data_IF_105843598566
#
_entry.id   IF_105843598566
#
_cell.length_a   1.000
_cell.length_b   1.000
_cell.length_c   1.000
_cell.angle_alpha   90.00
_cell.angle_beta   90.00
_cell.angle_gamma   90.00
#
_symmetry.space_group_name_H-M   'P 1'
#
loop_
_entity.id
_entity.type
_entity.pdbx_description
1 polymer ?
#
# COMPACT_ATOMS: atom_id res chain seq x y z
N UNK A 1 9.55 3.48 21.99
CA UNK A 1 10.61 3.96 21.56
C UNK A 1 11.75 4.92 22.29
N UNK A 2 11.05 6.12 22.38
CA UNK A 2 11.60 7.21 23.16
C UNK A 2 12.32 7.84 22.12
N UNK A 3 12.94 7.89 20.60
CA UNK A 3 14.23 8.02 19.65
C UNK A 3 13.18 9.58 18.93
N UNK A 4 14.02 10.73 19.13
CA UNK A 4 13.32 12.03 18.56
C UNK A 4 12.60 11.57 16.92
N UNK A 5 13.72 11.03 16.53
CA UNK A 5 13.29 10.43 14.72
C UNK A 5 12.12 9.70 14.36
N UNK A 6 11.72 9.44 15.67
CA UNK A 6 10.22 7.84 15.68
C UNK A 6 9.91 7.38 17.17
N UNK A 7 8.73 8.74 16.72
CA UNK A 7 8.24 9.15 17.76
C UNK A 7 7.09 7.46 17.84
N UNK A 8 7.02 7.24 19.25
CA UNK A 8 5.87 6.37 19.35
C UNK A 8 4.01 7.05 18.92
N UNK A 9 3.45 5.88 18.37
CA UNK A 9 2.18 6.32 17.86
C UNK A 9 1.24 6.17 19.79
N UNK A 10 0.31 6.79 19.54
CA UNK A 10 -0.73 6.45 20.89
C UNK A 10 -0.84 5.00 21.11
N UNK A 11 -0.73 4.59 22.08
CA UNK A 11 -1.14 3.73 23.20
C UNK A 11 -2.42 2.89 22.10
N UNK A 12 -2.32 1.42 21.58
CA UNK A 12 -3.36 1.05 20.90
C UNK A 12 -3.35 1.67 19.24
N UNK A 13 -3.05 2.16 18.86
CA UNK A 13 -2.54 2.77 17.68
C UNK A 13 -2.43 1.64 16.00
N UNK A 14 -1.03 1.25 16.83
CA UNK A 14 -0.09 0.32 15.84
C UNK A 14 -0.55 -0.75 16.74
N UNK A 15 -0.87 -2.50 15.86
CA UNK A 15 -1.08 -3.59 16.65
C UNK A 15 1.09 -3.51 16.68
N UNK A 16 0.90 -5.23 17.75
CA UNK A 16 2.21 -5.28 18.28
C UNK A 16 2.74 -5.47 16.89
N UNK A 17 4.32 -5.34 17.27
CA UNK A 17 5.29 -5.36 16.09
C UNK A 17 5.46 -7.13 15.78
N UNK A 18 5.99 -7.75 14.39
CA UNK A 18 6.39 -9.06 14.16
C UNK A 18 7.57 -9.20 15.57
N UNK A 19 7.76 -10.54 15.54
CA UNK A 19 8.90 -11.24 16.66
C UNK A 19 10.18 -10.96 15.35
N UNK A 20 11.13 -10.57 15.90
CA UNK A 20 12.47 -10.31 15.65
C UNK A 20 12.75 -11.73 15.27
N UNK A 21 13.37 -11.93 13.74
CA UNK A 21 13.92 -13.64 13.39
C UNK A 21 15.00 -13.45 13.99
N UNK A 22 16.03 -14.67 14.44
CA UNK A 22 17.03 -14.94 14.27
C UNK A 22 18.85 -13.96 13.86
N UNK A 23 18.60 -13.11 12.68
CA UNK A 23 19.66 -12.80 11.85
C UNK A 23 19.09 -11.18 12.57
N UNK A 24 17.83 -10.83 12.98
CA UNK A 24 17.42 -9.37 13.82
C UNK A 24 17.87 -9.53 15.20
N UNK A 25 17.79 -10.37 15.58
CA UNK A 25 17.85 -10.65 17.00
C UNK A 25 19.85 -10.45 17.52
N UNK A 26 20.30 -11.36 16.50
CA UNK A 26 21.79 -11.06 16.29
C UNK A 26 22.31 -9.84 15.86
N UNK A 27 21.61 -9.25 15.09
CA UNK A 27 21.44 -7.55 13.97
C UNK A 27 21.66 -6.84 15.56
N UNK A 28 20.41 -7.13 16.63
CA UNK A 28 19.81 -6.10 17.48
C UNK A 28 21.08 -6.30 18.61
N UNK A 29 21.65 -7.74 19.32
CA UNK A 29 22.12 -7.95 20.05
C UNK A 29 23.76 -7.21 19.64
N UNK A 30 24.54 -7.65 18.32
CA UNK A 30 25.58 -7.11 17.70
C UNK A 30 25.62 -5.40 17.14
N UNK A 31 24.73 -4.86 16.97
CA UNK A 31 24.54 -3.41 17.06
C UNK A 31 24.91 -2.76 18.15
N UNK A 32 24.18 -3.33 18.87
CA UNK A 32 24.20 -2.58 20.61
C UNK A 32 25.34 -2.30 21.09
N UNK A 33 26.28 -3.62 21.20
CA UNK A 33 27.22 -3.99 22.03
C UNK A 33 28.43 -3.30 21.22
N UNK A 34 28.42 -3.42 19.76
CA UNK A 34 29.74 -2.68 19.33
C UNK A 34 29.87 -1.30 18.92
N UNK A 35 28.66 -1.05 18.30
CA UNK A 35 28.85 0.30 18.01
C UNK A 35 27.48 1.61 18.79
N UNK A 36 26.92 0.87 19.43
CA UNK A 36 25.55 2.14 20.35
C UNK A 36 24.35 1.96 19.69
N UNK A 37 24.18 1.02 18.27
CA UNK A 37 22.94 1.93 17.95
C UNK A 37 22.15 0.84 18.02
N UNK A 38 20.75 1.33 18.31
CA UNK A 38 19.37 1.09 18.39
C UNK A 38 18.77 -0.29 17.25
N UNK A 39 18.57 -1.43 17.11
CA UNK A 39 17.62 -1.66 16.41
C UNK A 39 16.35 -1.95 16.44
N UNK A 40 14.95 -1.48 16.17
CA UNK A 40 14.19 -1.20 16.53
C UNK A 40 12.90 -1.76 15.60
N UNK A 41 12.21 -2.34 16.31
CA UNK A 41 10.84 -3.05 15.22
C UNK A 41 10.41 -1.96 14.56
N UNK A 42 9.71 -3.03 13.60
CA UNK A 42 8.85 -2.29 12.36
C UNK A 42 7.69 -2.93 12.14
N UNK A 43 6.78 -1.70 12.88
CA UNK A 43 5.03 -1.61 12.99
C UNK A 43 5.03 -1.75 11.21
N UNK A 44 4.47 -3.20 10.86
CA UNK A 44 4.18 -3.23 9.38
C UNK A 44 2.64 -3.22 9.18
N UNK A 45 2.15 -3.28 8.02
CA UNK A 45 1.02 -3.13 7.62
C UNK A 45 0.78 -5.01 7.49
N UNK A 46 0.80 -5.30 8.39
CA UNK A 46 0.13 -6.78 8.57
C UNK A 46 -0.20 -7.27 9.43
N UNK A 47 -1.41 -7.63 9.68
CA UNK A 47 -2.20 -8.76 11.12
C UNK A 47 -1.57 -9.48 11.99
N UNK A 48 -1.06 -8.71 12.90
CA UNK A 48 -0.12 -8.98 13.82
C UNK A 48 -1.14 -10.45 15.27
N UNK A 49 -2.44 -9.78 15.20
CA UNK A 49 -3.43 -10.25 16.16
C UNK A 49 -4.65 -10.24 14.81
N UNK A 50 -5.59 -10.82 15.43
CA UNK A 50 -6.88 -10.70 14.50
C UNK A 50 -7.61 -9.73 15.03
N UNK A 51 -8.69 -9.24 13.60
CA UNK A 51 -9.20 -8.22 13.82
C UNK A 51 -10.41 -8.40 14.50
N UNK A 52 -10.88 -6.81 15.74
CA UNK A 52 -12.06 -6.90 16.14
C UNK A 52 -13.33 -6.85 15.31
N UNK A 53 -13.58 -7.44 14.57
CA UNK A 53 -15.20 -7.45 13.40
C UNK A 53 -16.25 -7.26 14.07
N UNK A 54 -16.26 -7.57 15.45
CA UNK A 54 -17.51 -7.09 16.26
C UNK A 54 -17.68 -5.84 16.84
N UNK A 55 -16.75 -5.18 17.18
CA UNK A 55 -16.68 -3.37 17.94
C UNK A 55 -16.13 -2.54 16.46
N UNK A 56 -15.57 -2.60 15.68
CA UNK A 56 -14.28 -2.14 15.11
C UNK A 56 -15.36 -1.64 13.90
N UNK A 57 -16.20 -2.21 13.09
CA UNK A 57 -16.90 -1.71 12.00
C UNK A 57 -17.98 -0.88 12.69
N UNK A 58 -18.49 -1.43 13.98
CA UNK A 58 -19.54 0.38 13.89
C UNK A 58 -18.69 1.65 14.66
N UNK A 59 -17.57 1.18 15.47
CA UNK A 59 -16.55 2.59 15.54
C UNK A 59 -16.53 3.43 14.45
N UNK A 60 -15.94 2.83 13.36
CA UNK A 60 -15.84 3.70 12.16
C UNK A 60 -16.82 3.95 11.04
N UNK A 61 -17.97 2.97 11.37
CA UNK A 61 -19.16 3.52 10.16
C UNK A 61 -20.24 3.50 11.14
N UNK A 62 -20.39 4.64 11.78
CA UNK A 62 -21.71 4.84 12.80
C UNK A 62 -23.02 5.13 12.19
N UNK A 63 -23.82 4.62 12.46
CA UNK A 63 -25.38 4.18 11.37
C UNK A 63 -25.31 3.79 9.73
N UNK A 64 -24.13 3.32 9.56
CA UNK A 64 -24.12 2.73 8.15
C UNK A 64 -24.13 1.12 8.60
N UNK A 65 -25.26 0.45 8.36
CA UNK A 65 -25.65 -1.24 8.81
C UNK A 65 -25.13 -1.58 7.38
N UNK A 66 -24.41 -1.67 6.21
CA UNK A 66 -24.27 -2.00 5.36
C UNK A 66 -22.49 -1.86 4.86
N UNK A 67 -21.83 -0.89 5.54
CA UNK A 67 -20.38 -0.62 5.54
C UNK A 67 -19.70 -1.26 6.69
N UNK A 68 -20.83 -1.54 8.09
CA UNK A 68 -20.30 -2.24 8.99
C UNK A 68 -20.29 -3.81 8.79
N UNK A 69 -21.40 -4.18 7.99
CA UNK A 69 -21.17 -5.74 7.94
C UNK A 69 -20.05 -6.09 6.62
N UNK A 70 -19.93 -5.22 5.63
CA UNK A 70 -19.21 -5.35 4.43
C UNK A 70 -17.78 -5.48 5.01
N UNK A 71 -17.42 -4.90 6.22
CA UNK A 71 -16.28 -4.36 7.00
C UNK A 71 -15.75 -5.69 7.86
N UNK A 72 -17.18 -5.75 8.80
CA UNK A 72 -17.11 -7.20 9.67
C UNK A 72 -16.84 -8.13 8.81
N UNK A 73 -17.68 -8.81 7.47
CA UNK A 73 -17.34 -9.96 6.57
C UNK A 73 -15.24 -10.13 6.16
N UNK A 74 -15.06 -8.89 5.44
CA UNK A 74 -13.48 -8.85 5.19
C UNK A 74 -12.73 -9.11 6.31
N UNK A 75 -12.89 -7.99 7.38
CA UNK A 75 -12.00 -8.72 8.94
C UNK A 75 -11.96 -10.20 9.09
N UNK A 76 -13.03 -10.70 9.03
CA UNK A 76 -13.54 -12.27 9.35
C UNK A 76 -12.58 -12.71 8.37
N UNK A 77 -12.80 -12.63 7.19
CA UNK A 77 -11.70 -13.71 6.22
C UNK A 77 -10.26 -13.22 6.69
N UNK A 78 -9.98 -12.68 7.30
CA UNK A 78 -8.14 -12.42 7.04
C UNK A 78 -8.04 -12.85 8.19
N UNK A 79 -6.85 -13.94 8.17
CA UNK A 79 -5.78 -14.17 9.20
C UNK A 79 -5.26 -13.18 10.14
N UNK A 80 -4.63 -13.22 11.21
CA UNK A 80 -3.41 -12.97 12.22
C UNK A 80 -2.34 -13.78 11.16
N UNK A 81 -1.68 -13.36 10.80
CA UNK A 81 -0.24 -13.84 9.98
C UNK A 81 0.53 -14.97 11.21
N UNK A 82 0.78 -15.65 10.36
CA UNK A 82 1.37 -17.11 10.60
C UNK A 82 2.56 -17.57 10.04
N UNK A 83 2.84 -16.50 8.82
CA UNK A 83 4.33 -16.30 7.74
C UNK A 83 3.46 -17.93 6.60
N UNK A 84 2.40 -17.74 5.96
CA UNK A 84 1.99 -18.87 5.35
C UNK A 84 2.48 -18.72 3.76
N UNK A 85 2.87 -17.57 3.98
CA UNK A 85 3.11 -17.36 1.74
C UNK A 85 4.09 -16.15 1.85
N UNK A 86 4.93 -16.30 0.79
CA UNK A 86 6.14 -14.88 0.52
C UNK A 86 4.80 -14.03 0.26
N UNK A 87 4.90 -12.74 0.98
CA UNK A 87 3.94 -11.52 0.62
C UNK A 87 4.54 -10.78 -0.66
N UNK A 88 5.15 -10.98 -1.39
CA UNK A 88 5.47 -9.77 -2.44
C UNK A 88 4.47 -10.20 -3.65
N UNK A 89 4.18 -11.27 -3.96
CA UNK A 89 3.08 -11.98 -4.65
C UNK A 89 1.88 -11.72 -4.14
N UNK A 90 1.39 -11.01 -2.73
CA UNK A 90 0.02 -11.22 -2.28
C UNK A 90 0.47 -12.48 -1.24
N UNK A 91 -0.70 -12.12 -0.36
CA UNK A 91 -0.79 -12.92 1.07
C UNK A 91 -1.92 -13.63 1.27
N UNK A 92 -1.64 -15.18 0.82
CA UNK A 92 -2.74 -16.39 0.77
C UNK A 92 -4.06 -16.02 1.84
N UNK A 93 -3.50 -15.80 2.82
CA UNK A 93 -4.14 -15.49 4.10
C UNK A 93 -5.12 -14.20 4.54
N UNK A 94 -4.93 -12.93 3.93
CA UNK A 94 -5.30 -12.09 3.83
C UNK A 94 -4.66 -11.03 5.29
N UNK A 95 -3.16 -11.37 5.95
CA UNK A 95 -2.38 -10.93 6.93
C UNK A 95 -2.40 -9.79 6.18
N UNK A 96 -1.20 -9.59 5.25
CA UNK A 96 -0.71 -8.55 4.65
C UNK A 96 -1.69 -7.29 4.22
N UNK A 97 -1.45 -6.12 4.51
CA UNK A 97 -2.01 -5.34 3.37
C UNK A 97 -2.11 -5.24 2.00
N UNK A 98 -3.12 -5.21 1.37
CA UNK A 98 -2.67 -5.22 -0.34
C UNK A 98 -4.38 -4.43 -0.58
N UNK A 99 -4.34 -3.56 -1.35
CA UNK A 99 -5.48 -2.81 -2.07
C UNK A 99 -6.69 -4.03 -2.17
N UNK A 100 -6.63 -5.00 -3.23
CA UNK A 100 -7.29 -5.99 -3.79
C UNK A 100 -8.18 -6.76 -2.92
N UNK A 101 -7.36 -6.98 -1.41
CA UNK A 101 -8.20 -7.80 -0.37
C UNK A 101 -8.55 -7.21 0.78
N UNK A 102 -8.00 -6.24 0.99
CA UNK A 102 -8.79 -4.89 1.87
C UNK A 102 -9.65 -3.95 1.74
N UNK A 103 -8.97 -3.22 0.26
CA UNK A 103 -10.17 -2.42 -0.28
C UNK A 103 -11.39 -2.69 -1.37
N UNK A 104 -10.90 -3.34 -2.41
CA UNK A 104 -11.15 -3.18 -3.67
C UNK A 104 -12.47 -5.28 -3.52
N UNK A 105 -12.41 -5.73 -2.68
CA UNK A 105 -12.65 -6.97 -2.27
C UNK A 105 -14.04 -6.71 -1.77
N UNK A 106 -14.38 -5.54 -0.26
CA UNK A 106 -15.75 -5.36 0.08
C UNK A 106 -15.99 -4.41 -0.77
N UNK A 107 -15.54 -3.25 -1.53
CA UNK A 107 -16.16 -2.37 -2.57
C UNK A 107 -16.87 -3.33 -3.77
N UNK A 108 -16.44 -4.55 -4.19
CA UNK A 108 -17.35 -4.88 -4.79
C UNK A 108 -18.36 -6.33 -4.44
N UNK A 109 -17.96 -6.59 -3.41
CA UNK A 109 -19.01 -7.17 -2.37
C UNK A 109 -20.22 -6.40 -1.92
N UNK A 110 -20.28 -4.83 -2.56
CA UNK A 110 -21.20 -3.65 -2.22
C UNK A 110 -21.91 -3.32 -3.01
N UNK A 111 -21.55 -4.35 -4.51
CA UNK A 111 -22.47 -4.20 -5.82
C UNK A 111 -22.54 -2.81 -6.27
N UNK A 112 -21.66 -1.86 -5.93
CA UNK A 112 -21.59 0.14 -6.30
C UNK A 112 -20.17 -0.31 -7.01
N UNK A 113 -19.53 -1.11 -7.31
CA UNK A 113 -18.15 -0.97 -7.93
C UNK A 113 -17.80 -1.80 -9.01
N UNK A 114 -18.00 -1.78 -10.25
CA UNK A 114 -17.34 -2.35 -11.68
C UNK A 114 -15.89 -2.11 -11.59
N UNK A 115 -15.26 -3.15 -11.92
CA UNK A 115 -13.44 -3.06 -12.37
C UNK A 115 -13.20 -3.81 -13.71
N UNK A 116 -13.23 -2.61 -14.57
CA UNK A 116 -13.15 -3.52 -16.23
C UNK A 116 -11.18 -3.38 -16.26
N UNK A 117 -10.59 -4.74 -16.09
CA UNK A 117 -9.10 -5.04 -16.32
C UNK A 117 -8.95 -4.63 -17.96
N UNK A 118 -7.82 -4.42 -18.06
CA UNK A 118 -7.11 -4.20 -19.47
C UNK A 118 -7.81 -3.25 -19.89
N UNK A 119 -8.44 -2.26 -19.42
CA UNK A 119 -8.64 -0.43 -19.95
C UNK A 119 -7.78 -0.04 -19.50
N UNK A 120 -6.66 0.25 -20.49
CA UNK A 120 -5.77 1.07 -20.71
C UNK A 120 -5.96 2.52 -20.47
N UNK A 121 -6.38 3.50 -19.64
CA UNK A 121 -6.77 5.44 -19.64
C UNK A 121 -6.10 5.95 -20.56
N UNK A 122 -6.52 6.87 -22.06
CA UNK A 122 -5.51 7.68 -22.98
C UNK A 122 -5.72 8.35 -22.32
N UNK A 123 -6.62 9.18 -21.67
CA UNK A 123 -7.04 10.63 -22.15
C UNK A 123 -8.49 11.34 -21.00
N UNK A 124 -8.24 11.71 -19.91
CA UNK A 124 -9.84 12.50 -19.32
C UNK A 124 -10.30 13.36 -20.02
N UNK A 125 -10.97 13.35 -20.74
CA UNK A 125 -12.20 14.12 -21.28
C UNK A 125 -12.37 15.29 -20.60
N UNK A 126 -12.89 16.76 -21.01
CA UNK A 126 -13.69 17.37 -20.17
C UNK A 126 -14.47 18.26 -21.13
N UNK A 127 -15.49 19.36 -20.30
CA UNK A 127 -16.56 20.07 -21.27
C UNK A 127 -16.06 21.27 -21.71
N UNK A 128 -16.73 22.14 -22.54
CA UNK A 128 -16.11 23.69 -22.58
C UNK A 128 -15.73 24.23 -21.62
N UNK A 129 -16.46 24.18 -20.22
CA UNK A 129 -16.24 24.81 -19.25
C UNK A 129 -14.94 23.92 -18.12
N UNK A 130 -14.64 23.66 -19.01
CA UNK A 130 -12.75 22.37 -18.20
C UNK A 130 -13.26 21.50 -17.26
N UNK A 131 -14.85 20.93 -17.30
CA UNK A 131 -15.18 20.14 -16.24
C UNK A 131 -14.94 18.63 -16.77
N UNK A 132 -14.05 18.10 -15.46
CA UNK A 132 -14.21 16.62 -16.37
C UNK A 132 -16.00 15.59 -16.60
N UNK A 133 -15.51 14.72 -17.71
CA UNK A 133 -16.96 14.47 -18.70
C UNK A 133 -16.58 12.81 -18.32
N UNK A 134 -15.68 12.46 -18.62
CA UNK A 134 -15.14 10.65 -18.71
C UNK A 134 -13.53 10.90 -18.81
N UNK A 135 -13.52 9.20 -19.18
CA UNK A 135 -12.07 9.19 -19.54
C UNK A 135 -12.42 8.44 -20.89
N UNK A 136 -11.55 8.23 -22.01
CA UNK A 136 -11.37 7.80 -23.10
C UNK A 136 -10.01 6.32 -22.61
N UNK A 137 -10.19 5.23 -22.92
CA UNK A 137 -9.44 4.46 -22.87
C UNK A 137 -9.12 3.32 -24.13
N UNK A 138 -8.32 2.33 -24.25
CA UNK A 138 -7.52 1.49 -24.82
C UNK A 138 -7.86 0.14 -24.10
N UNK A 139 -8.39 -0.68 -24.99
CA UNK A 139 -9.12 -2.03 -24.04
C UNK A 139 -7.20 -2.95 -24.73
N UNK A 140 -6.80 -3.28 -23.79
CA UNK A 140 -5.00 -3.87 -24.00
C UNK A 140 -5.13 -5.27 -24.96
N UNK A 141 -6.63 -5.88 -24.91
CA UNK A 141 -6.82 -7.59 -25.33
C UNK A 141 -7.10 -6.95 -27.56
N UNK A 142 -7.21 -5.98 -27.74
CA UNK A 142 -7.34 -6.25 -29.03
C UNK A 142 -7.24 -4.53 -29.64
N UNK A 143 -7.15 -3.63 -28.51
CA UNK A 143 -6.49 -2.40 -29.30
C UNK A 143 -7.45 -1.29 -29.18
N UNK A 144 -8.75 -1.34 -29.33
CA UNK A 144 -10.08 -0.41 -29.62
C UNK A 144 -9.94 0.74 -28.75
N UNK A 145 -10.48 1.39 -29.05
CA UNK A 145 -11.01 2.61 -28.24
C UNK A 145 -12.47 2.70 -27.84
N UNK A 146 -12.56 2.76 -26.37
CA UNK A 146 -13.94 3.00 -25.96
C UNK A 146 -13.52 4.32 -24.79
N UNK A 147 -15.04 5.07 -24.60
CA UNK A 147 -15.25 5.71 -23.53
C UNK A 147 -16.12 5.30 -22.38
N UNK A 148 -15.58 5.90 -21.33
CA UNK A 148 -16.32 5.84 -20.34
C UNK A 148 -17.01 7.33 -19.73
N UNK A 149 -18.06 7.32 -19.47
CA UNK A 149 -18.62 9.28 -19.10
C UNK A 149 -19.08 8.97 -17.80
N UNK A 150 -18.51 9.90 -16.85
CA UNK A 150 -18.70 10.00 -15.77
C UNK A 150 -18.87 11.72 -15.02
N UNK A 151 -19.46 11.69 -13.90
CA UNK A 151 -19.42 12.78 -13.23
C UNK A 151 -18.11 13.59 -12.29
N UNK A 152 -17.57 12.51 -12.42
CA UNK A 152 -16.15 12.95 -11.15
C UNK A 152 -15.06 11.65 -12.22
N UNK A 153 -13.99 12.24 -12.10
CA UNK A 153 -13.04 12.00 -12.49
C UNK A 153 -11.78 11.84 -11.44
N UNK A 154 -11.55 10.43 -10.95
CA UNK A 154 -9.83 10.36 -10.37
C UNK A 154 -9.54 9.94 -10.24
N UNK A 155 -8.06 10.12 -10.51
CA UNK A 155 -6.89 9.60 -11.26
C UNK A 155 -6.00 9.00 -9.99
N UNK A 156 -6.21 7.94 -9.77
CA UNK A 156 -5.17 6.82 -9.21
C UNK A 156 -4.44 5.88 -9.72
N UNK A 157 -3.43 6.38 -10.68
CA UNK A 157 -3.21 5.45 -12.11
C UNK A 157 -1.37 5.15 -11.33
N UNK A 158 -0.77 5.64 -10.16
CA UNK A 158 0.60 6.33 -9.66
C UNK A 158 0.83 7.25 -10.14
N UNK A 159 2.22 7.76 -9.83
CA UNK A 159 2.98 8.73 -9.80
C UNK A 159 3.14 9.73 -11.58
N UNK A 160 3.61 8.48 -12.14
CA UNK A 160 4.24 8.79 -13.86
C UNK A 160 3.13 8.59 -14.49
N UNK A 161 2.22 7.53 -14.23
CA UNK A 161 1.01 7.19 -15.48
C UNK A 161 -0.19 8.38 -15.24
N UNK A 162 -0.08 8.93 -13.91
CA UNK A 162 -1.30 10.31 -13.61
C UNK A 162 -0.50 11.27 -14.22
N UNK A 163 1.08 11.62 -14.31
CA UNK A 163 1.54 12.65 -15.04
C UNK A 163 1.17 12.74 -15.99
N UNK A 164 1.63 11.35 -16.97
CA UNK A 164 1.29 11.06 -18.17
C UNK A 164 -0.11 11.37 -18.87
N UNK A 165 -1.01 10.67 -17.89
CA UNK A 165 -2.26 10.88 -18.46
C UNK A 165 -3.01 12.37 -18.73
N UNK A 166 -2.40 13.38 -17.68
CA UNK A 166 -2.84 14.71 -16.68
C UNK A 166 -2.02 15.87 -18.64
N UNK A 167 -0.86 15.04 -18.81
CA UNK A 167 -0.15 15.79 -19.94
C UNK A 167 -0.77 15.66 -21.06
N UNK A 168 -1.35 13.88 -21.63
CA UNK A 168 -2.04 14.11 -22.70
C UNK A 168 -3.46 14.38 -22.98
N UNK A 169 -3.69 15.01 -21.73
CA UNK A 169 -5.58 15.22 -21.52
C UNK A 169 -5.47 16.64 -21.85
N UNK A 170 -5.73 16.70 -23.36
CA UNK A 170 -5.33 17.96 -23.97
C UNK A 170 -7.04 19.11 -24.42
N UNK A 171 -7.49 19.95 -23.98
CA UNK A 171 -8.06 21.13 -24.50
C UNK A 171 -8.17 22.29 -25.01
N UNK A 172 -9.37 22.99 -25.55
CA UNK A 172 -8.88 24.48 -25.84
C UNK A 172 -8.24 24.88 -24.94
N UNK A 173 -8.64 24.64 -23.70
CA UNK A 173 -8.55 25.34 -22.45
C UNK A 173 -7.30 25.12 -21.36
N UNK A 174 -7.00 23.66 -22.12
CA UNK A 174 -5.76 22.90 -21.45
C UNK A 174 -4.83 22.75 -22.72
N UNK A 175 -4.06 23.08 -23.13
CA UNK A 175 -3.19 23.07 -24.32
C UNK A 175 -2.09 22.13 -23.93
N UNK A 176 -1.71 22.75 -23.04
CA UNK A 176 -0.37 22.24 -22.34
C UNK A 176 -0.60 20.64 -20.95
N UNK A 177 -1.93 20.53 -21.42
CA UNK A 177 -2.49 19.62 -20.15
C UNK A 177 -3.22 19.94 -19.30
N UNK A 178 -4.31 18.79 -18.93
CA UNK A 178 -5.05 18.88 -18.23
C UNK A 178 -4.52 19.44 -16.46
N UNK A 179 -5.28 20.26 -15.51
CA UNK A 179 -4.35 20.76 -14.26
C UNK A 179 -2.93 21.60 -14.52
N UNK A 180 -2.50 21.48 -15.55
CA UNK A 180 -0.87 21.84 -15.87
C UNK A 180 -0.99 23.58 -16.24
N UNK A 181 -1.86 24.21 -15.64
CA UNK A 181 -1.91 25.79 -15.66
C UNK A 181 -0.51 26.46 -14.97
N UNK A 182 0.12 25.60 -13.92
CA UNK A 182 1.81 26.03 -13.08
C UNK A 182 2.80 25.52 -13.99
N UNK A 183 2.40 24.61 -15.01
CA UNK A 183 3.56 24.10 -15.65
C UNK A 183 4.58 23.00 -15.00
N UNK A 184 3.67 22.99 -13.82
CA UNK A 184 4.44 21.63 -12.59
C UNK A 184 4.12 20.37 -12.72
N UNK A 185 3.21 20.19 -13.56
CA UNK A 185 2.88 18.45 -13.71
C UNK A 185 4.01 17.97 -14.52
N UNK A 186 4.20 17.48 -13.76
CA UNK A 186 5.86 15.91 -14.35
C UNK A 186 6.94 16.46 -13.51
N UNK A 187 6.79 17.52 -12.79
CA UNK A 187 7.88 18.43 -11.87
C UNK A 187 8.14 17.93 -10.64
N UNK A 188 9.32 18.08 -10.28
CA UNK A 188 9.57 17.37 -8.32
C UNK A 188 9.30 15.72 -8.45
N UNK A 189 9.72 15.22 -9.39
CA UNK A 189 9.75 13.85 -9.46
C UNK A 189 11.11 13.44 -8.46
N UNK A 190 10.10 12.42 -7.37
CA UNK A 190 11.33 12.11 -5.79
C UNK A 190 10.89 10.89 -5.93
N UNK A 191 11.99 10.16 -5.51
CA UNK A 191 12.11 8.14 -5.10
C UNK A 191 13.06 8.12 -3.99
N UNK A 192 12.85 7.46 -3.28
CA UNK A 192 13.68 7.05 -2.13
C UNK A 192 15.04 5.89 -2.84
N UNK A 193 16.07 6.62 -2.55
CA UNK A 193 17.32 5.92 -3.08
C UNK A 193 17.66 4.79 -1.99
N UNK A 194 17.93 3.99 -2.57
CA UNK A 194 18.55 3.07 -1.71
C UNK A 194 19.94 1.84 -2.05
N UNK A 195 20.92 2.32 -1.22
CA UNK A 195 22.09 1.05 -1.17
C UNK A 195 21.94 -0.13 -0.75
N UNK A 196 22.25 -1.40 -1.17
CA UNK A 196 22.22 -2.57 -0.41
C UNK A 196 23.71 -3.31 -0.25
N UNK A 197 23.86 -4.23 1.22
CA UNK A 197 24.92 -4.79 1.06
C UNK A 197 24.63 -6.26 1.62
N UNK A 198 25.05 -7.33 1.35
CA UNK A 198 24.73 -9.00 1.63
C UNK A 198 26.14 -9.14 2.37
N UNK A 199 26.03 -9.85 3.16
CA UNK A 199 26.87 -11.22 3.97
C UNK A 199 26.53 -12.42 4.27
N UNK A 200 27.21 -13.31 4.49
CA UNK A 200 26.98 -14.82 4.86
C UNK A 200 27.91 -14.60 6.49
N UNK A 201 26.58 -15.05 7.71
CA UNK A 201 27.09 -15.47 8.92
C UNK A 201 27.25 -16.96 8.94
N UNK A 202 28.31 -17.30 8.77
CA UNK A 202 28.55 -18.24 8.83
C UNK A 202 28.13 -19.47 10.22
N UNK A 203 27.96 -18.62 11.82
CA UNK A 203 27.38 -19.21 12.41
C UNK A 203 25.38 -19.59 12.22
N UNK A 204 25.33 -19.14 11.77
CA UNK A 204 23.53 -19.31 11.27
C UNK A 204 23.44 -20.52 10.00
N UNK A 205 24.02 -20.69 9.46
CA UNK A 205 24.38 -21.96 8.70
C UNK A 205 24.29 -23.35 9.58
N UNK A 206 23.31 -24.29 8.84
CA UNK A 206 22.67 -25.18 9.67
C UNK A 206 21.87 -25.17 10.76
N UNK A 207 21.49 -24.04 11.17
CA UNK A 207 20.40 -23.89 12.11
C UNK A 207 19.25 -24.46 11.75
N UNK A 208 18.20 -25.32 12.93
CA UNK A 208 17.15 -25.79 12.68
C UNK A 208 15.93 -24.90 11.55
N UNK A 209 14.97 -25.49 11.09
CA UNK A 209 14.51 -24.27 10.47
C UNK A 209 13.71 -23.38 10.81
N UNK A 210 13.56 -22.35 10.87
CA UNK A 210 12.11 -21.71 11.58
C UNK A 210 11.48 -20.64 10.71
N UNK A 211 10.22 -20.23 11.15
CA UNK A 211 9.42 -19.80 10.01
C UNK A 211 9.85 -18.44 9.90
N UNK A 212 10.98 -18.24 9.38
CA UNK A 212 11.17 -16.69 8.74
C UNK A 212 11.04 -16.02 7.87
N UNK A 213 10.67 -16.65 6.75
CA UNK A 213 9.89 -16.90 4.91
C UNK A 213 9.19 -16.25 4.69
N UNK A 214 8.29 -16.15 5.62
CA UNK A 214 7.01 -15.00 5.18
C UNK A 214 6.44 -14.01 5.99
N UNK A 215 7.71 -12.88 5.67
CA UNK A 215 7.47 -11.61 5.64
C UNK A 215 8.54 -10.73 4.53
N UNK A 216 7.58 -10.10 3.84
CA UNK A 216 8.32 -9.33 2.80
C UNK A 216 8.99 -8.32 3.46
N UNK A 217 10.65 -8.23 3.60
CA UNK A 217 11.22 -7.26 3.98
C UNK A 217 11.88 -7.02 5.68
N UNK A 218 12.22 -6.11 6.12
CA UNK A 218 12.86 -6.24 7.38
C UNK A 218 11.86 -6.03 8.54
N UNK A 219 11.90 -6.75 9.88
CA UNK A 219 10.68 -6.65 10.93
C UNK A 219 11.79 -5.97 12.04
N UNK A 220 13.13 -4.83 11.86
CA UNK A 220 13.56 -4.30 12.17
C UNK A 220 14.43 -3.27 11.47
N UNK A 221 14.48 -1.56 12.01
CA UNK A 221 15.15 -1.15 11.40
C UNK A 221 16.02 -0.42 12.41
N UNK A 222 17.03 0.16 11.94
CA UNK A 222 17.93 1.00 12.63
C UNK A 222 17.64 2.62 12.40
N UNK A 223 17.31 3.60 12.93
CA UNK A 223 16.72 4.94 12.46
C UNK A 223 18.18 5.65 12.68
N UNK A 224 17.83 6.79 12.13
CA UNK A 224 19.17 7.74 12.17
C UNK A 224 18.87 8.16 13.19
N UNK A 225 20.38 8.07 14.22
CA UNK A 225 20.84 8.48 15.47
C UNK A 225 21.85 9.26 15.13
N UNK A 226 21.73 10.60 15.76
CA UNK A 226 23.26 11.25 15.68
C UNK A 226 23.17 10.98 17.24
#
# INVERSE_FOLDING_TARGET
EGMENSPDSSPGVLLPPPRFRAAELLARDRAKAKLGLSVVPIHRAILTQRQDADRVPAKLHPGNAKAQRLLAENMRMRAQCFFATDCHRGCSIGAAFDSATVLLRPALNSGNLDILPNAMAREATVNADGKATGVTYIDKVDGSEHHASGRIVVLAASSQESVRLLLNSKSSRFPDGLANSSGLVGKYLTDSVSSGFSAQVPALEDLPPHNEDGTVGQQAYIPWSF
#
